data_IF_871901284534
#
_entry.id   IF_871901284534
#
_cell.length_a   1.000
_cell.length_b   1.000
_cell.length_c   1.000
_cell.angle_alpha   90.00
_cell.angle_beta   90.00
_cell.angle_gamma   90.00
#
_symmetry.space_group_name_H-M   'P 1'
#
loop_
_entity.id
_entity.type
_entity.pdbx_description
1 polymer ?
#
# COMPACT_ATOMS: atom_id res chain seq x y z
N UNK A 1 6.01 4.90 19.78
CA UNK A 1 5.65 5.79 19.09
C UNK A 1 5.56 5.10 17.76
N UNK A 2 4.12 5.05 17.05
CA UNK A 2 4.35 4.44 15.82
C UNK A 2 5.03 5.40 15.01
N UNK A 3 6.05 4.93 13.95
CA UNK A 3 6.63 5.78 12.64
C UNK A 3 5.62 6.12 11.44
N UNK A 4 6.07 7.73 11.38
CA UNK A 4 5.16 8.34 10.40
C UNK A 4 5.38 8.34 9.09
N UNK A 5 4.85 7.72 8.38
CA UNK A 5 5.44 7.39 6.74
C UNK A 5 5.82 8.49 5.86
N UNK A 6 4.82 9.61 6.58
CA UNK A 6 5.08 10.91 5.96
C UNK A 6 5.64 12.11 6.82
N UNK A 7 6.59 11.85 7.67
CA UNK A 7 6.52 12.54 8.53
C UNK A 7 7.02 13.71 8.10
N UNK A 8 6.43 14.86 9.05
CA UNK A 8 6.74 16.72 9.07
C UNK A 8 6.88 16.81 7.64
N UNK A 9 6.23 16.08 6.66
CA UNK A 9 5.68 16.14 5.24
C UNK A 9 4.58 17.34 5.37
N UNK A 10 5.26 18.58 4.29
CA UNK A 10 4.40 19.40 4.47
C UNK A 10 3.13 19.78 3.19
N UNK A 11 1.27 19.25 3.62
CA UNK A 11 0.71 18.71 2.26
C UNK A 11 -0.20 19.45 2.34
N UNK A 12 -1.20 20.22 1.15
CA UNK A 12 -1.88 20.79 1.14
C UNK A 12 -2.89 20.12 0.56
N UNK A 13 -3.95 20.37 0.87
CA UNK A 13 -4.93 19.43 0.93
C UNK A 13 -6.21 20.42 0.43
N UNK A 14 -6.06 20.64 -0.51
CA UNK A 14 -7.39 21.78 -1.36
C UNK A 14 -8.55 20.60 -1.24
N UNK A 15 -9.41 21.55 -1.29
CA UNK A 15 -10.64 20.90 -1.22
C UNK A 15 -12.33 21.45 -1.85
N UNK A 16 -12.38 20.84 -3.02
CA UNK A 16 -13.63 21.66 -3.83
C UNK A 16 -15.06 21.20 -3.89
N UNK A 17 -16.05 22.13 -4.09
CA UNK A 17 -17.35 21.69 -4.13
C UNK A 17 -18.13 20.97 -4.60
N UNK A 18 -17.93 19.38 -4.14
CA UNK A 18 -18.88 18.62 -4.60
C UNK A 18 -19.07 17.60 -3.93
N UNK A 19 -20.11 16.65 -3.56
CA UNK A 19 -20.64 16.03 -2.73
C UNK A 19 -19.80 14.91 -2.03
N UNK A 20 -18.79 14.57 -2.97
CA UNK A 20 -17.25 13.83 -1.96
C UNK A 20 -16.63 14.41 -0.97
N UNK A 21 -16.80 15.56 -1.38
CA UNK A 21 -15.86 16.39 0.04
C UNK A 21 -15.83 15.83 1.09
N UNK A 22 -16.86 15.64 1.75
CA UNK A 22 -16.55 14.84 3.11
C UNK A 22 -15.62 13.65 2.93
N UNK A 23 -15.32 13.34 2.29
CA UNK A 23 -14.37 12.33 1.97
C UNK A 23 -13.05 12.98 2.13
N UNK A 24 -12.75 13.83 1.83
CA UNK A 24 -11.50 14.94 2.18
C UNK A 24 -11.37 15.25 4.20
N UNK A 25 -12.58 15.03 4.62
CA UNK A 25 -12.36 15.20 6.00
C UNK A 25 -11.50 13.91 6.24
N UNK A 26 -12.18 12.89 6.18
CA UNK A 26 -11.47 11.27 6.29
C UNK A 26 -10.03 11.47 6.20
N UNK A 27 -9.66 11.96 4.68
CA UNK A 27 -8.08 11.94 3.96
C UNK A 27 -7.43 13.11 5.08
N UNK A 28 -8.12 13.89 5.47
CA UNK A 28 -6.76 14.84 6.68
C UNK A 28 -6.77 14.44 7.96
N UNK A 29 -7.46 13.54 8.44
CA UNK A 29 -7.46 12.70 9.22
C UNK A 29 -6.32 11.56 9.30
N UNK A 30 -6.70 11.05 7.70
CA UNK A 30 -5.74 9.98 7.57
C UNK A 30 -3.85 10.16 7.71
N UNK A 31 -3.61 11.61 6.84
CA UNK A 31 -2.66 12.36 6.56
C UNK A 31 -2.08 12.69 8.04
N UNK A 32 -2.63 13.02 8.89
CA UNK A 32 -2.36 13.64 10.21
C UNK A 32 -1.66 12.53 10.86
N UNK A 33 -2.52 11.20 10.87
CA UNK A 33 -2.14 10.25 11.63
C UNK A 33 -1.10 9.50 10.81
N UNK A 34 -1.03 9.62 9.62
CA UNK A 34 0.72 9.78 9.03
C UNK A 34 1.98 10.46 8.72
N UNK A 35 1.36 11.46 9.76
CA UNK A 35 2.67 12.26 10.52
C UNK A 35 2.89 13.52 9.57
N UNK A 36 2.38 14.01 8.56
CA UNK A 36 2.22 15.18 7.88
C UNK A 36 1.62 15.90 8.45
N UNK A 37 2.38 17.68 8.34
CA UNK A 37 1.57 18.43 8.47
C UNK A 37 0.32 19.22 7.65
N UNK A 38 -0.40 19.60 7.83
CA UNK A 38 -2.08 19.50 6.79
C UNK A 38 -2.39 20.46 6.87
N UNK A 39 -2.04 21.73 5.60
CA UNK A 39 -2.61 22.81 5.40
C UNK A 39 -4.23 22.69 4.22
N UNK A 40 -4.97 23.09 4.71
CA UNK A 40 -6.38 22.59 4.04
C UNK A 40 -6.66 24.29 3.40
N UNK A 41 -7.24 24.34 2.18
CA UNK A 41 -7.41 25.29 1.02
C UNK A 41 -8.96 24.95 0.49
N UNK A 42 -10.06 25.40 1.51
CA UNK A 42 -11.66 25.04 0.72
C UNK A 42 -11.90 26.04 -0.58
N UNK A 43 -12.23 25.86 -1.70
CA UNK A 43 -13.12 26.19 -2.27
C UNK A 43 -14.25 27.23 -1.34
N UNK A 44 -14.60 28.63 -2.22
CA UNK A 44 -16.00 29.19 -2.31
C UNK A 44 -17.25 28.24 -2.01
N UNK A 45 -17.08 27.05 -2.53
CA UNK A 45 -17.94 26.27 -2.96
C UNK A 45 -18.09 25.17 -2.00
N UNK A 46 -16.98 24.69 -1.61
CA UNK A 46 -16.93 23.71 -0.89
C UNK A 46 -17.18 23.68 0.13
N UNK A 47 -17.40 24.80 0.90
CA UNK A 47 -18.30 25.00 2.66
C UNK A 47 -19.07 24.66 2.52
N UNK A 48 -20.45 24.94 1.21
CA UNK A 48 -21.83 24.28 1.37
C UNK A 48 -21.76 22.91 1.41
N UNK A 49 -20.62 21.94 1.63
CA UNK A 49 -20.59 20.52 1.65
C UNK A 49 -19.86 19.86 2.96
N UNK A 50 -19.17 20.98 3.74
CA UNK A 50 -18.25 20.40 4.48
C UNK A 50 -17.90 21.86 4.80
N UNK A 51 -17.87 21.67 6.80
CA UNK A 51 -17.57 22.94 7.53
C UNK A 51 -16.05 23.35 7.56
N UNK A 52 -15.22 24.41 7.92
CA UNK A 52 -13.72 24.53 8.32
C UNK A 52 -13.63 24.16 9.53
N UNK A 53 -14.39 24.02 10.68
CA UNK A 53 -14.12 23.50 12.16
C UNK A 53 -13.89 21.96 12.17
N UNK A 54 -14.14 21.17 10.70
CA UNK A 54 -13.93 19.62 10.98
C UNK A 54 -12.44 19.51 10.73
N UNK A 55 -11.98 21.05 9.39
CA UNK A 55 -10.66 20.37 9.14
C UNK A 55 -9.65 21.38 9.94
N UNK A 56 -10.14 22.58 10.53
CA UNK A 56 -9.19 23.13 11.67
C UNK A 56 -8.92 22.33 12.71
N UNK A 57 -10.34 21.35 13.14
CA UNK A 57 -10.05 20.38 14.45
C UNK A 57 -9.13 19.38 14.21
N UNK A 58 -8.91 18.73 13.18
CA UNK A 58 -8.00 17.59 12.87
C UNK A 58 -6.95 17.93 12.71
N UNK A 59 -6.39 18.91 11.57
CA UNK A 59 -5.11 19.26 11.33
C UNK A 59 -4.31 20.56 11.85
N UNK A 60 -5.16 20.68 13.35
CA UNK A 60 -5.09 22.15 13.84
C UNK A 60 -4.16 23.04 13.26
N UNK A 61 -4.75 23.57 12.44
CA UNK A 61 -4.12 24.85 11.41
C UNK A 61 -5.10 25.42 10.94
N UNK A 62 -5.35 26.90 10.53
CA UNK A 62 -6.32 27.95 9.66
C UNK A 62 -6.65 26.76 8.75
N UNK A 63 -7.74 27.00 8.61
CA UNK A 63 -8.37 26.86 6.89
C UNK A 63 -7.94 28.12 6.24
N UNK A 64 -7.69 27.73 5.07
CA UNK A 64 -7.60 28.90 4.04
C UNK A 64 -8.55 28.83 3.02
N UNK A 65 -9.69 30.45 3.20
CA UNK A 65 -11.02 30.03 2.02
C UNK A 65 -10.87 31.08 1.14
N UNK A 66 -10.24 31.99 1.30
CA UNK A 66 -9.93 32.98 0.36
C UNK A 66 -8.46 34.18 0.39
N UNK A 67 -8.00 34.97 -0.40
CA UNK A 67 -7.39 35.56 -0.62
C UNK A 67 -7.00 37.34 0.76
N UNK A 68 -8.51 37.25 0.59
CA UNK A 68 -9.06 38.58 1.74
C UNK A 68 -9.49 37.90 3.00
N UNK A 69 -9.19 36.78 3.45
CA UNK A 69 -9.98 36.57 4.64
C UNK A 69 -8.85 36.85 6.19
N UNK A 70 -9.88 37.68 6.74
CA UNK A 70 -9.52 38.49 7.42
C UNK A 70 -9.07 37.77 9.28
N UNK A 71 -9.40 36.68 9.07
CA UNK A 71 -8.98 35.77 10.23
C UNK A 71 -7.38 34.97 10.26
N UNK A 72 -6.51 35.50 9.39
CA UNK A 72 -5.68 35.16 9.63
C UNK A 72 -4.56 36.54 9.75
N UNK A 73 -3.26 36.36 10.67
CA UNK A 73 -2.41 37.74 10.74
C UNK A 73 -2.01 38.02 9.04
N UNK A 74 -2.93 38.91 8.69
CA UNK A 74 -2.61 40.02 7.51
C UNK A 74 -1.61 38.93 6.50
N UNK A 75 -0.87 37.66 6.39
CA UNK A 75 -0.64 36.95 5.25
C UNK A 75 -0.54 35.62 5.30
N UNK A 76 -1.37 34.95 6.04
CA UNK A 76 -0.64 33.38 5.20
C UNK A 76 -0.88 33.58 4.01
N UNK A 77 0.19 33.79 3.40
CA UNK A 77 0.41 34.26 2.25
C UNK A 77 0.61 32.91 1.01
N UNK A 78 -0.66 32.82 0.27
CA UNK A 78 -1.06 31.35 -0.49
C UNK A 78 0.43 31.06 -1.04
N UNK A 79 1.14 32.14 -1.10
CA UNK A 79 2.59 31.77 -1.74
C UNK A 79 3.44 31.14 -0.50
N UNK A 80 3.36 31.52 0.43
CA UNK A 80 4.19 31.12 1.76
C UNK A 80 3.90 29.62 2.09
N UNK A 81 2.60 29.64 2.06
CA UNK A 81 2.21 28.20 2.07
C UNK A 81 2.59 27.46 0.69
N UNK A 82 2.94 27.98 -0.25
CA UNK A 82 2.71 27.23 -1.70
C UNK A 82 4.48 26.54 -1.53
N UNK A 83 4.85 27.87 -1.31
CA UNK A 83 6.48 27.68 -1.13
C UNK A 83 7.34 26.32 0.04
N UNK A 84 6.16 26.11 1.06
CA UNK A 84 6.57 25.18 2.26
C UNK A 84 5.79 23.54 1.93
N UNK A 85 5.44 23.38 0.84
CA UNK A 85 4.31 22.44 0.26
C UNK A 85 5.54 21.49 -0.17
N UNK A 86 5.18 20.25 0.32
CA UNK A 86 6.05 18.76 0.00
C UNK A 86 5.58 18.21 -1.53
N UNK A 87 3.76 18.49 -1.50
CA UNK A 87 2.83 17.94 -2.10
C UNK A 87 1.74 18.54 -1.81
N UNK A 88 0.97 19.30 -2.91
CA UNK A 88 -0.13 19.52 -3.11
C UNK A 88 -1.37 18.47 -3.54
N UNK A 89 -2.37 18.08 -2.52
CA UNK A 89 -3.29 17.50 -3.37
C UNK A 89 -4.78 17.99 -3.28
N UNK A 90 -5.41 18.18 -4.63
CA UNK A 90 -6.72 18.69 -5.15
C UNK A 90 -7.90 17.87 -5.03
N UNK A 91 -8.79 17.24 -4.20
CA UNK A 91 -9.60 16.30 -3.29
C UNK A 91 -10.71 16.95 -2.76
N UNK A 92 -12.06 16.32 -3.18
CA UNK A 92 -12.24 15.95 -5.14
C UNK A 92 -11.91 17.23 -5.72
N UNK A 93 -11.52 17.07 -6.55
CA UNK A 93 -11.42 17.95 -7.99
C UNK A 93 -12.39 17.86 -8.67
N UNK A 94 -13.53 19.15 -9.15
CA UNK A 94 -14.62 19.34 -9.54
C UNK A 94 -13.53 20.02 -11.08
N UNK A 95 -14.78 19.57 -12.38
CA UNK A 95 -14.24 20.27 -13.52
C UNK A 95 -14.14 21.46 -13.77
N UNK A 96 -15.02 22.41 -12.85
CA UNK A 96 -14.46 23.83 -12.69
C UNK A 96 -12.88 23.86 -11.98
N UNK A 97 -12.43 23.13 -10.98
CA UNK A 97 -11.07 23.38 -10.84
C UNK A 97 -9.97 22.94 -11.78
N UNK A 98 -10.58 21.61 -12.53
CA UNK A 98 -9.63 21.37 -13.86
C UNK A 98 -9.68 22.02 -14.54
N UNK A 99 -10.50 23.10 -15.17
CA UNK A 99 -10.38 23.72 -15.82
C UNK A 99 -9.62 24.87 -15.37
N UNK A 100 -9.65 25.55 -14.31
CA UNK A 100 -8.79 26.52 -13.72
C UNK A 100 -7.46 26.35 -13.90
N UNK A 101 -7.21 24.79 -13.60
CA UNK A 101 -5.60 24.77 -13.07
C UNK A 101 -5.17 24.66 -14.48
N UNK A 102 -5.59 23.78 -15.33
CA UNK A 102 -5.69 24.03 -16.85
C UNK A 102 -5.27 25.10 -17.76
N UNK A 103 -5.76 26.13 -16.97
CA UNK A 103 -6.04 27.41 -17.71
C UNK A 103 -4.93 28.58 -16.73
N UNK A 104 -4.52 28.34 -15.61
CA UNK A 104 -4.00 29.27 -14.82
C UNK A 104 -4.75 30.18 -14.56
N UNK A 105 -6.08 29.95 -14.30
CA UNK A 105 -6.98 30.65 -13.54
C UNK A 105 -6.81 30.90 -12.22
N UNK A 106 -5.68 31.87 -11.71
CA UNK A 106 -5.87 31.81 -10.42
C UNK A 106 -6.95 32.64 -9.51
N UNK A 107 -8.47 32.89 -9.78
CA UNK A 107 -9.51 33.12 -8.86
C UNK A 107 -9.56 33.02 -7.82
N UNK A 108 -8.68 32.13 -7.14
CA UNK A 108 -9.26 31.34 -5.80
C UNK A 108 -7.73 30.94 -5.46
N UNK A 109 -7.53 31.13 -3.99
CA UNK A 109 -6.07 30.55 -3.11
C UNK A 109 -5.45 28.82 -3.52
N UNK A 110 -6.65 28.09 -4.10
CA UNK A 110 -6.03 26.70 -4.78
C UNK A 110 -5.40 26.70 -6.30
N UNK A 111 -5.70 27.50 -7.10
CA UNK A 111 -4.82 27.61 -8.20
C UNK A 111 -3.70 28.46 -7.81
N UNK A 112 -3.76 29.49 -7.14
CA UNK A 112 -3.15 30.25 -6.61
C UNK A 112 -1.57 29.89 -5.86
N UNK A 113 -2.18 28.84 -5.38
CA UNK A 113 -1.00 28.23 -4.27
C UNK A 113 -0.21 26.91 -5.41
N UNK A 114 -0.85 26.03 -6.46
CA UNK A 114 -0.55 25.60 -7.25
C UNK A 114 0.90 26.05 -8.55
N UNK A 115 0.18 27.49 -8.77
CA UNK A 115 0.94 27.99 -9.58
C UNK A 115 2.23 28.61 -8.86
N UNK A 116 1.97 29.26 -7.42
CA UNK A 116 3.47 29.78 -6.57
C UNK A 116 4.64 28.40 -6.24
N UNK A 117 3.86 26.80 -6.30
CA UNK A 117 4.52 26.50 -5.78
C UNK A 117 5.29 25.24 -7.31
N UNK A 118 6.50 25.05 -6.69
CA UNK A 118 7.36 23.42 -7.17
C UNK A 118 6.62 22.40 -6.55
N UNK A 119 6.35 21.98 -5.75
CA UNK A 119 5.65 20.46 -5.00
C UNK A 119 5.16 19.83 -6.29
N UNK A 120 4.99 18.23 -6.40
CA UNK A 120 4.07 17.75 -6.96
C UNK A 120 2.82 17.73 -7.28
N UNK A 121 1.62 18.14 -8.24
CA UNK A 121 0.40 18.07 -7.41
C UNK A 121 -0.01 16.67 -7.92
N UNK A 122 -1.15 16.20 -7.01
CA UNK A 122 -2.15 14.74 -7.45
C UNK A 122 -3.69 15.69 -7.08
N UNK A 123 -4.27 15.32 -8.22
CA UNK A 123 -6.20 15.55 -8.51
C UNK A 123 -6.51 14.66 -8.56
N UNK A 124 -7.60 14.36 -7.41
CA UNK A 124 -8.49 13.26 -7.82
C UNK A 124 -9.78 13.76 -8.21
N UNK A 125 -10.31 13.63 -9.51
CA UNK A 125 -11.67 14.02 -10.07
C UNK A 125 -12.68 13.29 -9.34
N UNK A 126 -13.91 14.35 -8.89
CA UNK A 126 -15.09 14.30 -8.79
C UNK A 126 -16.44 14.72 -9.53
N UNK A 127 -16.71 14.32 -10.19
CA UNK A 127 -18.06 14.76 -11.07
C UNK A 127 -18.79 13.66 -11.42
N UNK A 128 -20.32 14.06 -12.13
CA UNK A 128 -21.41 12.94 -12.92
C UNK A 128 -20.20 12.36 -14.03
N UNK A 129 -20.65 11.49 -14.61
CA UNK A 129 -20.20 10.29 -15.81
C UNK A 129 -19.94 11.90 -17.09
N UNK A 130 -21.36 12.04 -17.44
CA UNK A 130 -21.35 13.10 -18.64
C UNK A 130 -20.64 14.08 -18.58
N UNK A 131 -20.38 14.52 -17.31
CA UNK A 131 -19.55 15.56 -17.05
C UNK A 131 -18.28 15.24 -17.09
N UNK A 132 -17.46 14.22 -16.62
CA UNK A 132 -16.03 13.74 -17.10
C UNK A 132 -16.27 12.91 -18.70
N UNK A 133 -17.33 12.78 -19.34
CA UNK A 133 -17.03 12.10 -20.44
C UNK A 133 -17.03 13.48 -21.35
N UNK A 134 -16.99 14.73 -20.95
CA UNK A 134 -17.61 16.23 -21.96
C UNK A 134 -16.62 16.30 -22.73
N UNK A 135 -15.93 16.82 -23.65
CA UNK A 135 -15.06 17.04 -24.54
C UNK A 135 -14.04 18.23 -24.24
N UNK A 136 -15.19 18.99 -23.01
CA UNK A 136 -13.87 20.27 -22.69
C UNK A 136 -13.29 19.75 -21.08
N UNK A 137 -14.18 19.25 -20.13
CA UNK A 137 -13.47 18.27 -19.36
C UNK A 137 -11.64 17.19 -19.76
N UNK A 138 -12.63 16.94 -20.61
CA UNK A 138 -10.95 15.61 -21.07
C UNK A 138 -10.00 16.37 -21.68
N UNK A 139 -10.15 17.60 -22.29
CA UNK A 139 -9.33 18.71 -22.91
C UNK A 139 -8.40 18.88 -21.59
N UNK A 140 -9.42 19.57 -20.68
CA UNK A 140 -7.98 19.92 -19.17
C UNK A 140 -7.96 18.72 -18.64
N UNK A 141 -8.03 17.50 -18.78
CA UNK A 141 -7.90 16.51 -17.93
C UNK A 141 -6.45 16.18 -18.66
N UNK A 142 -6.06 16.36 -20.33
CA UNK A 142 -5.19 15.93 -21.19
C UNK A 142 -4.36 17.23 -20.60
N UNK A 143 -4.57 18.75 -20.77
CA UNK A 143 -3.79 19.19 -20.29
C UNK A 143 -2.97 19.13 -18.90
N UNK A 144 -3.63 18.95 -17.52
CA UNK A 144 -3.19 18.85 -16.73
C UNK A 144 -2.11 17.41 -16.48
N UNK A 145 -2.12 16.60 -17.40
CA UNK A 145 -1.35 14.97 -17.97
C UNK A 145 -0.08 15.78 -18.43
N UNK A 146 -0.51 16.82 -19.50
CA UNK A 146 0.57 17.77 -19.87
C UNK A 146 1.83 18.15 -19.34
N UNK A 147 0.76 18.66 -17.54
CA UNK A 147 1.63 19.62 -16.96
C UNK A 147 2.51 18.72 -15.77
N UNK A 148 2.67 17.68 -15.84
CA UNK A 148 3.02 16.44 -15.04
C UNK A 148 2.07 16.65 -14.01
N UNK A 149 0.82 16.82 -13.79
CA UNK A 149 -0.37 17.16 -12.64
C UNK A 149 -0.77 15.21 -12.63
N UNK A 150 0.34 14.54 -11.40
CA UNK A 150 -0.75 13.34 -11.58
C UNK A 150 -2.58 13.23 -10.98
N UNK A 151 -2.84 12.30 -12.11
CA UNK A 151 -4.32 12.32 -11.95
C UNK A 151 -4.31 10.67 -11.00
N UNK A 152 -5.21 11.21 -9.80
CA UNK A 152 -6.10 9.32 -8.97
C UNK A 152 -7.27 9.62 -9.54
N UNK A 153 -7.94 8.76 -9.92
CA UNK A 153 -9.20 8.25 -10.64
C UNK A 153 -9.86 9.13 -11.75
N UNK A 154 -10.88 9.27 -11.88
CA UNK A 154 -11.69 8.78 -10.82
C UNK A 154 -12.15 7.48 -11.11
N UNK A 155 -12.68 6.85 -10.26
CA UNK A 155 -13.49 5.20 -9.86
C UNK A 155 -14.40 5.51 -10.74
N UNK A 156 -14.64 3.64 -11.33
CA UNK A 156 -16.19 3.59 -11.41
C UNK A 156 -16.85 3.43 -10.41
N UNK A 157 -18.42 3.84 -10.40
CA UNK A 157 -19.26 3.41 -9.41
C UNK A 157 -20.81 4.09 -9.58
N UNK A 158 -21.68 3.58 -8.78
CA UNK A 158 -22.91 4.54 -8.96
C UNK A 158 -22.90 5.82 -7.82
N UNK A 159 -22.76 6.84 -9.01
CA UNK A 159 -22.90 8.23 -8.81
C UNK A 159 -23.73 9.26 -7.71
N UNK A 160 -24.35 10.34 -7.92
CA UNK A 160 -25.48 10.39 -6.90
C UNK A 160 -26.67 10.96 -8.28
N UNK A 161 -26.72 11.47 -9.24
CA UNK A 161 -27.23 10.58 -10.40
C UNK A 161 -28.17 9.74 -10.45
N UNK A 162 -27.81 8.51 -9.85
CA UNK A 162 -27.90 7.11 -10.09
C UNK A 162 -27.33 5.92 -10.82
N UNK A 163 -26.35 6.89 -11.83
CA UNK A 163 -25.86 6.29 -13.25
C UNK A 163 -24.61 5.44 -12.46
N UNK A 164 -24.35 4.10 -12.69
CA UNK A 164 -23.15 3.52 -12.85
C UNK A 164 -21.70 3.64 -13.51
N UNK A 165 -21.25 4.70 -13.24
CA UNK A 165 -19.80 5.46 -14.66
C UNK A 165 -19.06 5.82 -13.68
N UNK A 166 -18.07 5.95 -14.73
CA UNK A 166 -16.63 7.16 -14.31
C UNK A 166 -16.82 8.35 -13.34
N UNK A 167 -16.58 8.54 -12.64
CA UNK A 167 -16.78 10.14 -11.87
C UNK A 167 -16.81 10.11 -10.27
N UNK A 168 -16.27 8.83 -9.71
CA UNK A 168 -16.57 9.00 -8.37
C UNK A 168 -14.96 8.94 -7.84
N UNK A 169 -14.74 10.36 -6.86
CA UNK A 169 -13.59 10.35 -6.12
C UNK A 169 -12.96 9.44 -5.94
N UNK A 170 -11.83 8.96 -6.61
CA UNK A 170 -10.91 7.74 -5.81
C UNK A 170 -10.95 7.37 -4.07
N UNK A 171 -10.86 6.40 -3.56
CA UNK A 171 -11.12 6.68 -1.95
C UNK A 171 -10.02 6.98 -1.19
N UNK A 172 -10.22 7.82 0.14
CA UNK A 172 -9.05 8.85 0.72
C UNK A 172 -7.95 7.19 0.99
N UNK A 173 -8.41 5.85 1.27
CA UNK A 173 -7.02 5.07 1.23
C UNK A 173 -6.61 4.90 0.00
N UNK A 174 -6.33 4.71 -0.93
CA UNK A 174 -6.03 4.51 -2.18
C UNK A 174 -5.61 6.05 -2.10
N UNK A 175 -5.75 7.41 -1.94
CA UNK A 175 -5.23 8.27 -2.66
C UNK A 175 -4.44 8.48 -1.73
N UNK A 176 -4.60 7.89 0.12
CA UNK A 176 -3.32 8.37 0.87
C UNK A 176 -2.16 7.34 0.58
N UNK A 177 -2.25 6.67 0.04
CA UNK A 177 -0.94 5.68 -0.90
C UNK A 177 -0.09 5.94 -2.11
N UNK A 178 -1.14 6.62 -3.00
CA UNK A 178 -0.32 7.44 -4.01
C UNK A 178 -0.11 8.97 -3.15
N UNK A 179 -0.32 9.25 -2.54
CA UNK A 179 0.22 10.38 -1.64
C UNK A 179 1.55 9.98 -1.06
N UNK A 180 1.83 8.97 -0.23
CA UNK A 180 2.83 8.18 0.52
C UNK A 180 3.88 7.61 -0.82
N UNK A 181 3.53 6.94 -1.74
CA UNK A 181 4.57 6.87 -2.62
C UNK A 181 4.85 8.09 -3.24
N UNK A 182 4.04 9.16 -4.01
CA UNK A 182 5.13 10.61 -4.20
C UNK A 182 5.90 11.09 -3.58
N UNK A 183 5.77 11.01 -1.87
CA UNK A 183 6.48 11.17 -0.76
C UNK A 183 7.39 10.41 -0.91
N UNK A 184 7.51 9.61 -0.80
CA UNK A 184 8.49 8.27 -0.36
C UNK A 184 10.24 8.85 -1.28
N UNK A 185 11.10 9.32 -0.21
CA UNK A 185 12.43 9.69 -0.47
C UNK A 185 13.13 8.33 -1.63
N UNK A 186 13.19 7.61 -1.41
CA UNK A 186 14.23 6.28 -1.79
C UNK A 186 13.41 5.41 -2.99
N UNK A 187 13.30 5.55 -3.81
CA UNK A 187 13.08 4.83 -5.28
C UNK A 187 14.19 4.01 -5.39
N UNK A 188 14.94 2.97 -4.80
CA UNK A 188 15.40 2.10 -5.33
C UNK A 188 15.74 1.11 -5.83
N UNK A 189 14.35 0.87 -5.77
CA UNK A 189 13.54 -0.56 -6.85
C UNK A 189 12.82 -0.35 -7.65
N UNK A 190 12.88 0.74 -8.01
CA UNK A 190 12.06 1.17 -9.35
C UNK A 190 12.01 0.29 -10.32
N UNK A 191 13.16 -0.21 -10.78
CA UNK A 191 13.29 -1.34 -11.71
C UNK A 191 13.31 -2.42 -11.78
N UNK A 192 12.77 -3.00 -10.39
CA UNK A 192 12.58 -4.26 -9.47
C UNK A 192 11.04 -4.75 -9.58
N UNK A 193 11.06 -5.70 -10.62
CA UNK A 193 9.63 -6.66 -10.57
C UNK A 193 10.01 -7.58 -9.30
N UNK A 194 9.13 -7.50 -8.06
CA UNK A 194 9.47 -8.22 -6.66
C UNK A 194 8.10 -9.19 -6.95
N UNK A 195 8.24 -10.46 -6.23
CA UNK A 195 7.00 -11.37 -6.11
C UNK A 195 7.31 -11.18 -4.11
N UNK A 196 6.06 -11.47 -4.12
CA UNK A 196 6.06 -11.15 -2.58
C UNK A 196 5.11 -12.32 -1.71
N UNK A 197 5.27 -13.55 -1.22
CA UNK A 197 4.01 -14.54 -0.62
C UNK A 197 3.32 -14.20 0.82
N UNK A 198 2.27 -14.03 0.74
CA UNK A 198 1.80 -14.25 1.97
C UNK A 198 0.66 -14.68 2.75
N UNK A 199 0.45 -14.71 3.89
CA UNK A 199 -0.99 -15.57 4.56
C UNK A 199 -0.45 -17.18 4.47
N UNK A 200 -0.98 -17.68 5.18
CA UNK A 200 -1.78 -19.26 4.34
C UNK A 200 -2.00 -20.37 3.98
N UNK A 201 -1.41 -21.24 3.28
CA UNK A 201 -1.89 -21.78 2.44
C UNK A 201 -2.92 -22.75 3.48
N UNK A 202 -4.05 -23.47 2.34
CA UNK A 202 -5.38 -23.78 2.84
C UNK A 202 -5.59 -25.44 1.88
N UNK A 203 -5.25 -26.39 2.70
CA UNK A 203 -4.68 -27.84 1.67
C UNK A 203 -6.07 -28.26 2.58
N UNK A 204 -6.96 -28.51 1.45
CA UNK A 204 -8.48 -29.27 1.82
C UNK A 204 -8.45 -30.62 2.02
N UNK A 205 -9.31 -31.33 3.13
CA UNK A 205 -9.84 -32.67 3.45
C UNK A 205 -11.03 -32.70 2.33
N UNK A 206 -12.33 -32.14 2.63
CA UNK A 206 -13.63 -32.29 2.08
C UNK A 206 -14.20 -30.78 1.70
N UNK A 207 -14.88 -30.81 1.34
CA UNK A 207 -15.57 -29.28 0.83
C UNK A 207 -15.90 -28.10 1.81
N UNK A 208 -15.66 -28.71 3.25
CA UNK A 208 -16.13 -28.18 4.53
C UNK A 208 -14.74 -27.66 5.46
N UNK A 209 -13.91 -28.77 5.55
CA UNK A 209 -12.40 -28.93 6.46
C UNK A 209 -11.22 -28.71 5.38
N UNK A 210 -10.36 -27.86 6.34
CA UNK A 210 -8.81 -27.60 5.62
C UNK A 210 -8.18 -27.73 6.90
N UNK A 211 -6.81 -28.32 6.33
CA UNK A 211 -5.28 -28.12 6.91
C UNK A 211 -4.64 -26.69 6.48
N UNK A 212 -4.85 -25.73 7.38
CA UNK A 212 -3.63 -24.89 7.20
C UNK A 212 -3.10 -24.08 8.50
N UNK A 213 -1.76 -23.16 8.17
CA UNK A 213 -0.82 -22.58 9.25
C UNK A 213 -1.41 -21.55 9.95
N UNK A 214 -1.55 -20.95 11.36
CA UNK A 214 -1.78 -19.38 12.06
C UNK A 214 -1.21 -18.52 11.17
N UNK A 215 -1.52 -18.01 9.70
CA UNK A 215 -0.69 -16.61 9.37
C UNK A 215 -1.94 -15.47 8.89
N UNK A 216 -1.35 -14.43 9.63
CA UNK A 216 -1.87 -13.57 9.21
C UNK A 216 -1.88 -12.68 8.36
N UNK A 217 -0.64 -12.85 7.88
CA UNK A 217 -0.52 -12.45 6.37
C UNK A 217 0.22 -10.60 6.64
N UNK A 218 -0.02 -10.03 7.41
CA UNK A 218 0.75 -9.01 7.70
C UNK A 218 2.21 -8.71 7.68
N UNK A 219 2.89 -9.76 7.53
CA UNK A 219 4.35 -9.27 7.05
C UNK A 219 4.18 -9.38 5.92
N UNK A 220 4.10 -10.34 4.84
CA UNK A 220 4.30 -10.41 3.82
C UNK A 220 2.89 -9.05 3.01
N UNK A 221 2.16 -8.37 3.63
CA UNK A 221 1.69 -7.55 2.75
C UNK A 221 2.53 -6.24 3.36
N UNK A 222 3.38 -6.37 4.33
CA UNK A 222 3.87 -4.88 4.97
C UNK A 222 5.52 -4.64 4.03
N UNK A 223 5.99 -6.15 3.42
CA UNK A 223 6.51 -6.25 2.72
C UNK A 223 6.53 -5.82 1.36
N UNK A 224 5.44 -6.29 0.83
CA UNK A 224 4.98 -5.94 -0.78
C UNK A 224 4.51 -3.72 -0.31
N UNK A 225 4.29 -3.61 0.52
CA UNK A 225 4.08 -1.86 1.05
C UNK A 225 5.23 -1.30 0.73
N UNK A 226 6.40 -2.07 1.48
CA UNK A 226 7.53 -1.12 1.55
C UNK A 226 8.26 -1.71 -0.05
N UNK A 227 7.68 -2.32 -0.34
CA UNK A 227 8.48 -2.15 -2.03
C UNK A 227 8.40 -1.43 -3.32
N UNK A 228 6.63 -1.71 -2.65
CA UNK A 228 5.80 -0.46 -4.03
C UNK A 228 6.26 0.74 -3.41
N UNK A 229 6.12 1.18 -2.20
CA UNK A 229 6.96 2.66 -1.39
C UNK A 229 8.28 3.12 -1.97
N UNK A 230 9.28 1.87 -2.24
CA UNK A 230 10.12 2.02 -2.86
C UNK A 230 10.31 2.09 -4.48
N UNK A 231 9.65 1.71 -5.07
CA UNK A 231 9.53 2.28 -6.31
C UNK A 231 9.22 0.55 -6.85
N UNK A 232 9.46 -0.45 -6.30
CA UNK A 232 9.05 -1.76 -7.04
C UNK A 232 7.96 -1.87 -8.16
N UNK A 233 7.87 -2.90 -8.88
CA UNK A 233 6.67 -3.69 -9.28
C UNK A 233 6.31 -5.06 -8.40
N UNK A 234 5.34 -4.58 -7.80
CA UNK A 234 5.09 -5.90 -6.71
C UNK A 234 3.51 -6.82 -7.33
N UNK A 235 3.99 -7.58 -7.41
CA UNK A 235 3.49 -9.36 -7.52
C UNK A 235 3.00 -9.72 -5.97
N UNK A 236 2.13 -9.90 -5.55
CA UNK A 236 1.41 -10.18 -3.84
C UNK A 236 0.68 -11.52 -4.06
N UNK A 237 1.32 -12.71 -4.23
CA UNK A 237 0.80 -13.88 -4.21
C UNK A 237 0.12 -14.25 -3.26
N UNK A 238 -1.19 -14.46 -2.49
CA UNK A 238 -0.89 -14.61 -1.48
C UNK A 238 -2.55 -16.07 -1.14
N UNK A 239 -2.10 -16.48 -0.03
CA UNK A 239 -3.15 -17.68 0.97
C UNK A 239 -3.75 -17.01 1.45
N UNK A 240 -4.87 -17.22 2.60
CA UNK A 240 -5.44 -16.86 3.23
C UNK A 240 -4.75 -15.25 4.31
N UNK A 241 -5.12 -14.76 4.13
CA UNK A 241 -5.05 -13.02 4.64
C UNK A 241 -6.35 -12.95 5.79
N UNK A 242 -6.04 -11.93 6.98
CA UNK A 242 -6.86 -11.52 7.96
C UNK A 242 -7.34 -10.57 7.15
N UNK A 243 -6.43 -9.15 6.40
CA UNK A 243 -6.74 -8.02 6.06
C UNK A 243 -5.95 -8.26 5.00
N UNK A 244 -7.12 -7.28 4.36
CA UNK A 244 -6.72 -7.12 2.91
C UNK A 244 -6.22 -5.44 2.11
N UNK A 245 -6.33 -5.06 3.50
CA UNK A 245 -6.87 -3.14 3.67
C UNK A 245 -5.24 -2.77 3.14
N UNK A 246 -4.88 -1.48 2.34
CA UNK A 246 -4.02 -0.82 2.11
C UNK A 246 -2.68 -1.35 1.16
N UNK A 247 -3.78 -2.52 0.37
CA UNK A 247 -2.55 -3.01 -1.07
C UNK A 247 -2.86 -2.59 -2.39
N UNK A 248 -2.90 -0.98 -2.16
CA UNK A 248 -3.18 -0.67 -3.67
C UNK A 248 -1.62 -0.11 -4.40
N UNK A 249 -2.08 -0.37 -5.84
CA UNK A 249 -0.77 -0.44 -6.55
C UNK A 249 0.27 -1.47 -6.29
N UNK A 250 -0.06 -2.86 -5.57
CA UNK A 250 0.50 -4.04 -6.09
C UNK A 250 -0.77 -5.09 -6.57
N UNK A 251 0.15 -5.62 -7.66
CA UNK A 251 -0.97 -6.87 -8.13
C UNK A 251 -1.45 -8.06 -7.19
N UNK A 252 -2.37 -7.86 -7.04
CA UNK A 252 -2.67 -9.40 -5.97
C UNK A 252 -3.25 -10.73 -6.86
N UNK A 253 -2.21 -12.10 -6.20
CA UNK A 253 -2.89 -13.14 -6.77
C UNK A 253 -3.60 -14.40 -5.59
N UNK A 254 -4.82 -14.25 -5.85
CA UNK A 254 -5.38 -15.09 -4.83
C UNK A 254 -4.99 -16.45 -5.26
N UNK A 255 -4.59 -17.69 -4.38
CA UNK A 255 -4.24 -18.94 -3.94
C UNK A 255 -4.93 -19.63 -3.30
N UNK A 256 -4.69 -21.29 -3.45
CA UNK A 256 -5.59 -21.87 -1.95
C UNK A 256 -4.48 -22.44 -1.57
N UNK A 257 -3.67 -23.35 -2.20
CA UNK A 257 -2.95 -24.74 -1.95
C UNK A 257 -1.54 -24.46 -1.69
N UNK A 258 -0.64 -25.00 -1.39
CA UNK A 258 0.91 -24.68 -1.85
C UNK A 258 1.41 -25.14 -3.26
N UNK A 259 0.70 -25.84 -3.95
CA UNK A 259 0.51 -25.98 -5.07
C UNK A 259 -0.05 -25.07 -5.93
N UNK A 260 -0.91 -23.86 -5.82
CA UNK A 260 -1.04 -22.89 -6.61
C UNK A 260 -0.40 -22.20 -6.70
N UNK A 261 -0.01 -22.06 -4.95
CA UNK A 261 1.43 -21.04 -4.79
C UNK A 261 2.14 -21.22 -5.81
N UNK A 262 3.02 -22.23 -5.26
CA UNK A 262 4.13 -22.57 -6.71
C UNK A 262 4.02 -22.49 -7.89
N UNK A 263 2.27 -22.57 -8.60
CA UNK A 263 2.48 -22.87 -10.09
C UNK A 263 2.57 -20.90 -10.30
N UNK A 264 2.04 -20.04 -9.20
CA UNK A 264 2.14 -18.85 -9.66
C UNK A 264 2.54 -17.70 -9.25
N UNK A 265 3.57 -18.34 -8.56
CA UNK A 265 5.21 -18.20 -8.63
C UNK A 265 5.91 -18.32 -9.67
N UNK A 266 5.94 -19.49 -10.50
CA UNK A 266 6.66 -19.98 -11.31
C UNK A 266 5.92 -19.11 -12.97
N UNK A 267 4.33 -18.74 -12.92
CA UNK A 267 4.34 -17.78 -14.08
C UNK A 267 4.62 -16.41 -13.86
N UNK A 268 4.98 -15.62 -12.79
CA UNK A 268 5.98 -14.62 -12.74
C UNK A 268 7.10 -14.34 -12.54
N UNK A 269 7.76 -15.98 -12.61
CA UNK A 269 9.56 -16.05 -12.21
C UNK A 269 10.65 -15.18 -13.36
N UNK A 270 9.82 -15.13 -14.86
CA UNK A 270 10.71 -14.86 -15.97
C UNK A 270 11.07 -13.68 -15.85
N UNK A 271 10.22 -12.68 -15.49
CA UNK A 271 10.36 -11.15 -15.39
C UNK A 271 10.55 -10.57 -14.11
N UNK A 272 10.90 -11.58 -12.82
CA UNK A 272 11.46 -10.75 -11.88
C UNK A 272 13.12 -11.01 -11.12
N UNK A 273 13.11 -9.78 -10.35
CA UNK A 273 14.59 -9.92 -10.03
C UNK A 273 14.11 -10.10 -8.60
N UNK A 274 13.11 -10.33 -7.66
CA UNK A 274 13.37 -10.75 -6.06
C UNK A 274 12.19 -11.60 -5.84
N UNK A 275 12.59 -12.47 -5.10
CA UNK A 275 11.14 -13.19 -4.42
C UNK A 275 11.47 -13.15 -3.18
N UNK A 276 10.35 -12.65 -2.37
CA UNK A 276 10.40 -12.90 -0.69
C UNK A 276 9.32 -13.85 -0.49
N UNK A 277 9.64 -15.13 0.08
CA UNK A 277 8.68 -16.29 0.44
C UNK A 277 8.22 -15.90 2.19
N UNK A 278 7.18 -14.83 2.16
CA UNK A 278 7.28 -14.83 3.71
C UNK A 278 5.87 -14.84 4.22
N UNK A 279 5.24 -15.98 3.29
CA UNK A 279 3.79 -16.61 3.55
C UNK A 279 4.23 -18.14 4.42
N UNK A 280 3.13 -18.38 5.34
CA UNK A 280 3.19 -19.78 6.10
C UNK A 280 2.53 -20.88 5.20
N UNK A 281 3.63 -21.75 3.92
CA UNK A 281 2.69 -22.38 3.42
C UNK A 281 2.53 -23.99 4.10
N UNK A 282 2.25 -24.63 3.89
CA UNK A 282 1.58 -25.79 4.16
C UNK A 282 2.60 -27.37 4.02
N UNK A 283 3.52 -27.49 4.85
CA UNK A 283 4.49 -28.10 4.61
C UNK A 283 3.82 -29.90 4.18
N UNK A 284 2.53 -29.90 4.28
CA UNK A 284 2.28 -31.73 3.90
C UNK A 284 0.44 -30.82 3.65
N UNK A 285 -0.13 -31.59 1.94
CA UNK A 285 -1.20 -32.07 1.89
C UNK A 285 -2.08 -33.21 2.34
N UNK A 286 -3.51 -33.13 1.88
CA UNK A 286 -4.43 -33.94 1.96
C UNK A 286 -3.50 -34.82 1.22
N UNK A 287 -3.59 -36.21 0.79
CA UNK A 287 -3.43 -37.46 0.01
C UNK A 287 -4.63 -37.90 -0.92
N UNK A 288 -5.60 -38.07 -0.49
CA UNK A 288 -6.92 -38.31 -0.76
C UNK A 288 -7.96 -37.42 -0.52
N UNK A 289 -8.46 -36.23 -1.34
CA UNK A 289 -9.41 -35.27 -1.24
C UNK A 289 -10.46 -35.97 -2.03
N UNK A 290 -11.28 -35.53 -0.66
CA UNK A 290 -12.97 -36.27 -0.70
C UNK A 290 -14.05 -34.86 -1.64
N UNK A 291 -14.52 -35.03 -2.93
CA UNK A 291 -15.26 -34.45 -3.63
C UNK A 291 -16.80 -34.00 -2.54
N UNK A 292 -16.95 -34.76 -1.58
CA UNK A 292 -18.03 -34.77 -0.84
C UNK A 292 -17.52 -34.54 0.76
N UNK A 293 -18.39 -34.56 1.43
CA UNK A 293 -18.40 -34.06 3.18
C UNK A 293 -17.70 -35.73 3.49
N UNK A 294 -16.75 -35.67 4.04
CA UNK A 294 -16.90 -37.03 5.10
C UNK A 294 -17.63 -37.16 6.19
N UNK A 295 -18.11 -38.16 6.25
CA UNK A 295 -19.28 -38.11 7.36
C UNK A 295 -18.79 -38.66 8.58
N UNK A 296 -18.98 -38.53 9.86
CA UNK A 296 -18.43 -38.16 11.21
C UNK A 296 -17.67 -39.91 11.31
N UNK A 297 -18.16 -40.73 11.01
CA UNK A 297 -18.20 -42.09 11.32
C UNK A 297 -17.42 -42.99 10.62
N UNK A 298 -17.10 -42.50 9.12
CA UNK A 298 -16.35 -42.42 8.56
C UNK A 298 -14.87 -42.31 8.27
N UNK A 299 -14.68 -40.87 9.52
CA UNK A 299 -13.40 -40.24 9.50
C UNK A 299 -12.55 -40.69 10.69
N UNK A 300 -12.12 -41.18 10.50
CA UNK A 300 -10.98 -42.17 11.66
C UNK A 300 -9.23 -41.49 11.35
N UNK A 301 -9.00 -41.45 10.10
CA UNK A 301 -7.78 -41.00 10.06
C UNK A 301 -7.48 -39.74 8.87
N UNK A 302 -6.69 -39.18 8.45
CA UNK A 302 -6.56 -37.99 7.33
C UNK A 302 -4.72 -38.69 6.94
N UNK A 303 -4.88 -38.87 5.51
CA UNK A 303 -3.43 -39.29 5.32
C UNK A 303 -2.92 -38.26 4.44
N UNK A 304 -2.05 -38.04 4.75
CA UNK A 304 -1.49 -36.77 4.56
C UNK A 304 0.02 -37.17 3.38
N UNK A 305 0.27 -36.28 2.38
CA UNK A 305 2.02 -36.13 1.96
C UNK A 305 2.63 -34.82 1.40
N UNK A 306 3.24 -34.97 1.14
CA UNK A 306 4.78 -33.98 1.30
C UNK A 306 4.29 -32.90 0.31
N UNK A 307 3.98 -31.71 0.87
CA UNK A 307 4.11 -30.59 -0.50
C UNK A 307 5.47 -30.08 -1.19
N UNK A 308 5.74 -29.72 -2.24
CA UNK A 308 6.72 -29.15 -2.63
C UNK A 308 7.50 -27.97 -1.99
N UNK A 309 9.03 -28.19 -1.64
CA UNK A 309 9.46 -27.09 -1.17
C UNK A 309 9.65 -26.28 -2.16
N UNK A 310 8.79 -25.05 -2.56
CA UNK A 310 9.02 -24.14 -3.65
C UNK A 310 9.79 -23.43 -3.13
N UNK A 311 10.56 -23.02 -1.63
CA UNK A 311 11.76 -21.92 -1.86
C UNK A 311 13.09 -23.13 -2.74
N UNK A 312 13.13 -24.23 -2.49
CA UNK A 312 14.11 -24.96 -2.62
C UNK A 312 14.49 -25.20 -4.21
N UNK A 313 12.93 -25.50 -4.67
CA UNK A 313 12.67 -25.71 -6.21
C UNK A 313 13.07 -24.78 -7.31
N UNK A 314 12.79 -23.36 -6.90
CA UNK A 314 12.67 -22.45 -7.63
C UNK A 314 14.00 -22.50 -7.26
N UNK A 315 15.03 -22.37 -8.88
CA UNK A 315 16.50 -21.71 -9.19
C UNK A 315 16.91 -20.44 -8.53
N UNK A 316 17.61 -20.21 -7.62
CA UNK A 316 18.10 -19.01 -6.82
C UNK A 316 18.94 -18.36 -8.07
N UNK A 317 19.50 -19.17 -9.19
CA UNK A 317 20.77 -18.28 -10.31
C UNK A 317 19.76 -17.22 -11.47
N UNK A 318 18.30 -17.62 -11.32
CA UNK A 318 17.25 -16.74 -11.93
C UNK A 318 16.52 -15.57 -11.34
N UNK A 319 16.98 -15.65 -9.69
CA UNK A 319 16.40 -14.96 -9.29
C UNK A 319 16.57 -14.50 -7.67
N UNK A 320 16.75 -13.37 -6.44
CA UNK A 320 17.46 -13.71 -5.59
C UNK A 320 15.92 -13.96 -4.63
N UNK A 321 16.53 -14.77 -3.48
CA UNK A 321 15.89 -15.23 -3.07
C UNK A 321 15.71 -14.73 -1.34
N UNK A 322 14.50 -14.00 -0.78
CA UNK A 322 14.63 -13.90 0.48
C UNK A 322 13.64 -14.91 1.63
N UNK A 323 14.01 -15.67 2.17
CA UNK A 323 13.45 -16.75 2.92
C UNK A 323 12.83 -16.76 4.21
N UNK A 324 11.79 -16.66 4.45
CA UNK A 324 11.48 -16.77 6.52
C UNK A 324 11.77 -18.40 6.95
N UNK A 325 11.91 -17.77 8.03
CA UNK A 325 12.50 -18.87 9.14
C UNK A 325 11.70 -18.87 10.51
N UNK A 326 10.71 -19.35 10.79
CA UNK A 326 9.76 -19.26 11.95
C UNK A 326 9.82 -20.30 13.04
N UNK A 327 10.80 -20.59 14.19
CA UNK A 327 11.06 -21.78 14.81
C UNK A 327 11.09 -21.21 16.55
N UNK A 328 10.65 -22.20 17.24
CA UNK A 328 10.83 -22.46 18.69
C UNK A 328 11.91 -22.27 19.17
N UNK A 329 13.28 -23.44 18.56
CA UNK A 329 14.22 -23.58 19.32
C UNK A 329 15.42 -23.18 18.16
N UNK A 330 16.58 -23.27 18.53
CA UNK A 330 17.38 -23.32 17.39
C UNK A 330 17.55 -22.02 16.07
N UNK A 331 16.73 -21.45 16.62
CA UNK A 331 16.46 -20.89 15.59
C UNK A 331 17.61 -20.42 14.50
N UNK A 332 19.07 -19.97 14.84
CA UNK A 332 20.01 -19.54 14.64
C UNK A 332 20.92 -20.87 13.38
N UNK A 333 20.58 -21.52 13.79
CA UNK A 333 20.98 -23.24 13.07
C UNK A 333 19.84 -22.93 12.35
N UNK A 334 18.88 -23.64 12.58
CA UNK A 334 17.96 -23.93 11.54
C UNK A 334 17.77 -22.88 10.19
N UNK A 335 18.09 -21.33 10.29
CA UNK A 335 17.84 -20.43 9.31
C UNK A 335 19.29 -20.21 8.69
N UNK A 336 20.54 -20.72 9.47
CA UNK A 336 21.76 -20.53 8.69
C UNK A 336 21.37 -21.96 7.38
N UNK A 337 21.41 -23.43 8.38
CA UNK A 337 21.13 -23.96 7.19
C UNK A 337 19.58 -24.08 5.98
N UNK A 338 18.90 -23.49 6.18
CA UNK A 338 17.69 -22.89 5.47
C UNK A 338 18.58 -21.80 4.53
N UNK A 339 19.36 -21.19 4.89
CA UNK A 339 20.17 -20.19 3.86
C UNK A 339 20.64 -21.16 2.81
N UNK A 340 21.78 -21.77 3.00
CA UNK A 340 22.63 -22.87 2.28
C UNK A 340 21.69 -23.83 1.42
N UNK A 341 20.87 -24.62 1.97
CA UNK A 341 20.00 -25.99 1.40
C UNK A 341 19.12 -25.42 0.67
N UNK A 342 18.86 -23.68 0.55
CA UNK A 342 17.17 -23.37 0.13
C UNK A 342 18.56 -22.15 -1.03
N UNK A 343 19.36 -22.56 -1.32
CA UNK A 343 20.11 -21.14 -2.03
C UNK A 343 19.73 -19.49 -2.31
N UNK A 344 19.25 -19.68 -1.10
CA UNK A 344 18.74 -18.28 -0.53
C UNK A 344 20.19 -16.75 -0.38
N UNK A 345 19.62 -15.51 -0.72
CA UNK A 345 20.83 -14.41 -0.38
C UNK A 345 20.44 -14.25 0.75
N UNK A 346 19.26 -14.10 1.21
CA UNK A 346 18.81 -13.78 2.69
C UNK A 346 17.97 -14.84 3.37
N UNK A 347 18.21 -15.06 4.84
CA UNK A 347 16.70 -15.55 5.48
C UNK A 347 16.39 -14.26 6.75
N UNK A 348 15.27 -14.34 6.63
CA UNK A 348 14.21 -13.73 8.13
C UNK A 348 13.68 -14.51 8.92
N UNK A 349 15.05 -14.40 10.36
CA UNK A 349 14.52 -15.69 11.18
C UNK A 349 14.02 -14.47 12.67
N UNK A 350 12.88 -15.25 11.97
CA UNK A 350 11.51 -14.59 13.12
C UNK A 350 11.64 -15.66 14.69
N UNK A 351 11.70 -15.12 15.57
CA UNK A 351 11.58 -15.90 17.08
C UNK A 351 10.00 -15.54 17.35
N UNK A 352 9.07 -16.73 17.58
CA UNK A 352 7.97 -16.85 17.62
C UNK A 352 7.46 -16.95 19.19
N UNK A 353 8.33 -17.28 19.77
CA UNK A 353 8.10 -17.60 21.32
C UNK A 353 7.91 -16.23 22.15
N UNK A 354 8.26 -15.17 21.64
CA UNK A 354 7.93 -14.06 22.53
C UNK A 354 6.66 -13.44 22.32
N UNK A 355 6.30 -12.98 23.31
CA UNK A 355 4.94 -12.58 23.78
C UNK A 355 4.83 -11.18 23.10
N UNK A 356 4.12 -11.15 22.16
CA UNK A 356 3.59 -9.97 21.42
C UNK A 356 4.34 -9.98 20.17
N UNK A 357 5.38 -11.03 19.66
CA UNK A 357 5.95 -11.01 18.52
C UNK A 357 5.34 -12.21 17.34
N UNK A 358 5.80 -12.32 15.95
CA UNK A 358 5.48 -13.37 15.37
C UNK A 358 3.92 -12.86 14.47
N UNK A 359 3.19 -14.29 14.38
CA UNK A 359 1.75 -14.42 13.84
C UNK A 359 0.18 -13.42 14.54
N UNK A 360 -0.12 -13.34 13.88
CA UNK A 360 -1.28 -11.81 14.28
C UNK A 360 -1.05 -10.97 14.55
N UNK A 361 0.49 -10.82 15.11
CA UNK A 361 0.78 -9.12 15.88
C UNK A 361 0.87 -8.17 14.44
N UNK A 362 1.17 -6.92 15.20
CA UNK A 362 1.67 -6.02 14.22
C UNK A 362 3.05 -5.80 14.74
N UNK A 363 3.56 -6.03 15.26
CA UNK A 363 5.18 -6.05 15.75
C UNK A 363 5.73 -7.59 15.64
N UNK A 364 7.20 -7.80 15.49
CA UNK A 364 8.04 -8.74 15.38
C UNK A 364 9.50 -8.34 15.60
N UNK A 365 10.26 -9.32 15.79
CA UNK A 365 11.72 -9.44 16.15
C UNK A 365 12.33 -10.36 15.18
N UNK A 366 13.22 -10.09 14.34
CA UNK A 366 14.05 -10.79 14.01
C UNK A 366 15.29 -10.33 13.22
N UNK A 367 16.22 -11.93 13.34
CA UNK A 367 17.08 -11.97 12.52
C UNK A 367 17.80 -12.09 10.94
N UNK A 368 18.43 -10.94 10.72
CA UNK A 368 18.63 -11.20 9.32
C UNK A 368 20.03 -12.28 9.17
N UNK A 369 20.14 -12.95 8.62
CA UNK A 369 21.23 -13.94 8.07
C UNK A 369 20.79 -14.06 6.82
N UNK A 370 22.66 -13.52 6.50
CA UNK A 370 23.31 -13.53 5.04
C UNK A 370 24.48 -14.23 4.72
N UNK A 371 25.29 -14.05 3.95
CA UNK A 371 26.42 -14.56 3.55
C UNK A 371 27.50 -13.55 4.41
N UNK A 372 27.24 -12.33 4.22
CA UNK A 372 27.99 -11.60 5.07
C UNK A 372 28.04 -11.24 6.66
N UNK A 373 27.38 -12.12 7.11
CA UNK A 373 26.93 -12.18 8.73
C UNK A 373 25.45 -12.19 8.96
N UNK A 374 25.44 -11.69 10.51
CA UNK A 374 23.87 -11.70 10.91
C UNK A 374 23.30 -10.31 11.84
N UNK A 375 22.26 -9.65 11.37
CA UNK A 375 21.70 -8.72 12.18
C UNK A 375 20.98 -9.13 13.09
N UNK A 376 20.79 -8.65 14.26
CA UNK A 376 19.89 -8.50 15.17
C UNK A 376 19.06 -7.37 15.35
N UNK A 377 17.33 -7.19 14.50
CA UNK A 377 16.60 -6.57 15.08
C UNK A 377 15.87 -6.35 16.10
N UNK A 378 15.60 -5.45 16.35
CA UNK A 378 14.92 -5.28 18.09
C UNK A 378 13.42 -5.55 17.89
N UNK A 379 12.48 -6.08 18.76
CA UNK A 379 10.94 -5.91 18.60
C UNK A 379 10.86 -4.59 17.92
N UNK A 380 10.11 -4.64 16.66
CA UNK A 380 9.65 -3.17 16.04
C UNK A 380 8.30 -3.60 14.96
N UNK A 381 7.63 -2.50 14.81
CA UNK A 381 6.56 -2.51 13.71
C UNK A 381 6.97 -3.70 12.47
N UNK A 382 6.28 -4.71 11.99
CA UNK A 382 6.12 -4.63 10.33
C UNK A 382 6.31 -4.30 9.82
N UNK A 383 5.86 -3.16 9.40
CA UNK A 383 5.95 -2.24 8.25
C UNK A 383 7.84 -1.22 8.38
N UNK A 384 8.62 -1.11 9.58
CA UNK A 384 10.15 -0.87 9.82
C UNK A 384 10.83 -2.05 9.81
N UNK A 385 10.33 -3.39 9.68
CA UNK A 385 11.36 -4.89 9.71
C UNK A 385 10.98 -4.42 8.16
N UNK A 386 10.20 -4.29 7.72
CA UNK A 386 10.04 -4.39 5.81
C UNK A 386 11.12 -3.84 5.88
N UNK A 387 10.80 -2.54 5.42
CA UNK A 387 12.19 -1.61 5.33
C UNK A 387 13.73 -1.58 5.46
N UNK A 388 14.02 -2.75 6.72
CA UNK A 388 15.31 -3.10 7.10
C UNK A 388 15.44 -4.45 6.53
N UNK A 389 14.55 -5.39 6.16
CA UNK A 389 14.44 -6.58 5.16
C UNK A 389 15.24 -5.69 4.01
N UNK A 390 14.29 -4.91 3.33
CA UNK A 390 14.69 -4.71 2.02
C UNK A 390 15.84 -3.53 1.80
N UNK A 391 16.63 -3.24 3.06
CA UNK A 391 17.68 -2.86 2.89
C UNK A 391 18.63 -3.19 2.91
N UNK A 392 18.80 -4.37 4.15
CA UNK A 392 19.27 -5.48 3.49
C UNK A 392 19.69 -6.17 2.41
N UNK A 393 18.19 -6.93 1.78
CA UNK A 393 17.78 -7.78 0.16
C UNK A 393 18.32 -6.72 -1.14
N UNK A 394 18.54 -5.20 -0.73
CA UNK A 394 18.74 -4.57 -2.17
C UNK A 394 20.26 -4.79 -2.14
N UNK A 395 21.33 -5.15 -1.17
CA UNK A 395 22.27 -5.02 -1.46
C UNK A 395 22.62 -6.68 -2.45
N UNK A 396 21.64 -7.42 -2.78
CA UNK A 396 22.25 -8.50 -3.85
C UNK A 396 20.97 -7.96 -4.97
N UNK A 397 20.61 -7.11 -5.30
CA UNK A 397 19.96 -6.71 -6.29
C UNK A 397 20.69 -5.55 -7.36
N UNK A 398 20.78 -5.59 -8.40
CA UNK A 398 21.56 -4.34 -9.37
C UNK A 398 20.56 -3.84 -9.18
#
# INVERSE_FOLDING_TARGET
MKEKMIDKKNIILCVTGSIAAYKSVYLSSALVKSGANVQVILSKSAKNFVGESSFSGITHNPVITGYYDSKTDLSIDHIDVAKKADLIVVAPATANILAKISLGISSDPIVGCILASKAPVIVAPAMDGDMYNSPQVQKHINELRRLDIHLSGPEKGRLASGINEFGRMTEPEELLEEIIEKLSKKKDYEKVNAIVTAGGTIEEIDPVRYISNKSSGKMGIAIAKALRDRGAKVTLIHGKLENKSDTYGIRMVSVNSALEMKKEIENHLENSQLLIMSAAVADYRVKNYSKEKIKKESMNSIELEKNPDILKEIDGNKIVKVGFAAESEKLLENAKKKLSSKNCKMIVANDITLEGSGFGSDNNKAVLIDENGQENLPLMNKIKLAHKILDRAKKYIN
#
